data_IF_395665281774
#
_entry.id   IF_395665281774
#
_cell.length_a   1.000
_cell.length_b   1.000
_cell.length_c   1.000
_cell.angle_alpha   90.00
_cell.angle_beta   90.00
_cell.angle_gamma   90.00
#
_symmetry.space_group_name_H-M   'P 1'
#
loop_
_entity.id
_entity.type
_entity.pdbx_description
1 polymer ?
#
# COMPACT_ATOMS: atom_id res chain seq x y z
N UNK A 1 10.38 -45.45 -48.57
CA UNK A 1 9.19 -44.80 -47.45
C UNK A 1 9.34 -45.08 -46.14
N UNK A 2 10.21 -44.56 -44.99
CA UNK A 2 9.67 -44.67 -43.32
C UNK A 2 9.18 -43.61 -42.57
N UNK A 3 8.27 -43.68 -42.12
CA UNK A 3 7.55 -42.40 -41.37
C UNK A 3 7.44 -41.73 -40.46
N UNK A 4 8.34 -40.83 -39.90
CA UNK A 4 8.57 -40.12 -39.23
C UNK A 4 6.96 -39.54 -38.43
N UNK A 5 6.89 -40.08 -37.34
CA UNK A 5 5.73 -39.63 -36.40
C UNK A 5 5.98 -38.54 -35.11
N UNK A 6 5.58 -37.27 -35.73
CA UNK A 6 5.22 -36.36 -34.92
C UNK A 6 4.59 -36.45 -33.56
N UNK A 7 5.03 -36.69 -32.55
CA UNK A 7 4.45 -36.53 -31.48
C UNK A 7 3.69 -35.07 -31.14
N UNK A 8 2.21 -34.92 -30.45
CA UNK A 8 2.33 -34.00 -30.29
C UNK A 8 2.89 -33.08 -28.53
N UNK A 9 3.74 -32.29 -28.36
CA UNK A 9 3.32 -32.55 -27.17
C UNK A 9 2.73 -31.26 -26.28
N UNK A 10 1.58 -31.66 -25.96
CA UNK A 10 0.57 -30.80 -25.41
C UNK A 10 1.06 -29.95 -24.25
N UNK A 11 1.77 -29.30 -24.28
CA UNK A 11 2.47 -28.06 -23.43
C UNK A 11 0.82 -27.74 -22.31
N UNK A 12 0.82 -28.07 -21.13
CA UNK A 12 0.42 -27.55 -19.97
C UNK A 12 0.20 -26.44 -19.57
N UNK A 13 0.17 -25.02 -20.38
CA UNK A 13 0.22 -23.88 -20.03
C UNK A 13 -0.06 -23.77 -18.02
N UNK A 14 0.70 -23.44 -17.07
CA UNK A 14 0.68 -23.20 -16.12
C UNK A 14 0.02 -21.56 -15.99
N UNK A 15 -1.08 -21.59 -15.62
CA UNK A 15 -1.50 -20.03 -15.92
C UNK A 15 -1.38 -19.49 -14.03
N UNK A 16 -0.79 -18.71 -14.13
CA UNK A 16 -0.31 -18.21 -12.38
C UNK A 16 -1.77 -17.12 -12.36
N UNK A 17 -2.20 -17.75 -11.59
CA UNK A 17 -3.68 -17.03 -10.91
C UNK A 17 -3.19 -15.93 -10.28
N UNK A 18 -3.14 -14.72 -10.48
CA UNK A 18 -2.46 -13.53 -9.55
C UNK A 18 -3.74 -13.63 -8.49
N UNK A 19 -3.61 -13.94 -7.42
CA UNK A 19 -4.29 -13.83 -6.15
C UNK A 19 -4.77 -12.43 -5.99
N UNK A 20 -6.27 -11.87 -5.45
CA UNK A 20 -5.77 -10.57 -5.10
C UNK A 20 -5.15 -10.71 -3.86
N UNK A 21 -4.01 -9.30 -4.07
CA UNK A 21 -3.54 -9.14 -2.28
C UNK A 21 -4.39 -8.76 -1.21
N UNK A 22 -4.44 -9.59 -0.25
CA UNK A 22 -5.76 -9.25 0.67
C UNK A 22 -5.05 -7.72 1.27
N UNK A 23 -5.60 -6.93 1.92
CA UNK A 23 -5.63 -6.07 2.52
C UNK A 23 -4.93 -6.27 3.65
N UNK A 24 -4.07 -5.68 4.32
CA UNK A 24 -3.19 -5.90 5.45
C UNK A 24 -3.30 -4.86 6.51
N UNK A 25 -2.87 -5.12 7.67
CA UNK A 25 -2.66 -3.91 8.93
C UNK A 25 -1.21 -3.62 9.54
N UNK A 26 -0.58 -2.74 9.51
CA UNK A 26 0.26 -2.06 9.97
C UNK A 26 0.12 -1.01 11.47
N UNK A 27 0.88 -1.32 12.03
CA UNK A 27 1.44 -0.38 13.81
C UNK A 27 2.56 0.91 13.33
N UNK A 28 2.05 1.93 12.97
CA UNK A 28 2.64 2.60 12.73
C UNK A 28 2.62 3.74 13.66
N UNK A 29 3.90 4.35 14.19
CA UNK A 29 4.07 5.65 15.00
C UNK A 29 4.38 6.89 14.26
N UNK A 30 3.53 7.56 14.00
CA UNK A 30 4.17 8.48 13.12
C UNK A 30 5.04 9.33 13.21
N UNK A 31 6.41 9.86 12.80
CA UNK A 31 7.38 10.67 13.29
C UNK A 31 7.09 12.25 12.21
N UNK A 32 6.58 11.82 11.43
CA UNK A 32 6.50 13.20 10.43
C UNK A 32 4.97 13.11 9.83
N UNK A 33 3.97 14.34 9.64
CA UNK A 33 2.48 14.10 8.84
C UNK A 33 2.90 15.17 8.00
N UNK A 34 3.00 15.39 6.47
CA UNK A 34 2.51 16.23 5.67
C UNK A 34 1.46 16.59 4.83
N UNK A 35 1.32 17.77 4.59
CA UNK A 35 0.40 17.80 3.53
C UNK A 35 1.00 18.16 2.41
N UNK A 36 -0.07 17.55 1.07
CA UNK A 36 0.21 18.10 -0.13
C UNK A 36 -0.59 18.69 -1.13
N UNK A 37 -0.76 19.03 -2.15
CA UNK A 37 -1.38 19.45 -3.11
C UNK A 37 -2.69 18.35 -3.43
N UNK A 38 -1.97 16.76 -3.56
CA UNK A 38 -2.68 15.45 -3.94
C UNK A 38 -2.65 14.47 -2.60
N UNK A 39 -2.00 14.74 -2.11
CA UNK A 39 -1.84 13.35 -0.86
C UNK A 39 -1.73 14.07 0.16
N UNK A 40 -1.79 13.79 1.96
CA UNK A 40 -1.53 13.69 2.90
C UNK A 40 -0.33 12.65 2.61
N UNK A 41 0.86 12.65 3.51
CA UNK A 41 1.69 11.55 3.91
C UNK A 41 2.27 11.36 5.24
N UNK A 42 1.95 10.11 5.22
CA UNK A 42 2.70 10.27 6.78
C UNK A 42 3.98 9.08 7.16
N UNK A 43 4.70 9.66 7.57
CA UNK A 43 6.22 8.37 8.07
C UNK A 43 5.96 7.62 9.50
N UNK A 44 6.36 6.54 9.26
CA UNK A 44 6.06 5.87 10.57
C UNK A 44 7.60 5.43 10.92
N UNK A 45 8.29 5.17 12.47
CA UNK A 45 8.89 5.31 13.29
C UNK A 45 9.87 4.45 12.73
N UNK A 46 9.10 2.95 12.11
CA UNK A 46 9.94 1.92 11.93
C UNK A 46 9.01 1.39 10.03
N UNK A 47 9.91 0.75 9.46
CA UNK A 47 9.40 -0.12 8.51
C UNK A 47 8.83 -0.99 8.60
N UNK A 48 7.33 -1.46 7.94
CA UNK A 48 6.22 -2.32 7.99
C UNK A 48 6.64 -3.18 6.53
N UNK A 49 6.08 -4.55 6.76
CA UNK A 49 6.18 -5.41 6.15
C UNK A 49 7.47 -5.19 5.04
N UNK A 50 8.63 -5.30 5.58
CA UNK A 50 9.48 -5.51 4.59
C UNK A 50 10.49 -4.04 3.98
N UNK A 51 9.63 -2.96 4.14
CA UNK A 51 10.14 -1.81 3.89
C UNK A 51 9.31 -0.74 3.32
N UNK A 52 8.06 -0.57 3.96
CA UNK A 52 7.14 0.38 3.85
C UNK A 52 7.57 1.46 5.43
N UNK A 53 7.79 2.47 4.52
CA UNK A 53 7.87 3.16 5.53
C UNK A 53 6.93 4.33 5.90
N UNK A 54 6.09 4.17 4.65
CA UNK A 54 5.58 5.53 4.78
C UNK A 54 3.69 5.40 4.08
N UNK A 55 2.78 5.94 4.63
CA UNK A 55 1.56 5.93 3.99
C UNK A 55 1.14 6.97 3.44
N UNK A 56 -0.02 6.92 2.57
CA UNK A 56 -0.46 8.44 1.80
C UNK A 56 -1.83 7.78 1.53
N UNK A 57 -2.64 9.21 1.89
CA UNK A 57 -4.10 9.27 1.15
C UNK A 57 -4.25 10.63 0.06
N UNK A 58 -5.22 10.22 -1.00
CA UNK A 58 -5.13 11.10 -1.96
C UNK A 58 -6.35 12.40 -1.38
N UNK A 59 -5.97 13.47 -1.59
CA UNK A 59 -6.68 14.92 -1.23
C UNK A 59 -8.50 14.46 -1.78
N UNK A 60 -8.65 13.91 -2.79
CA UNK A 60 -9.56 13.77 -3.97
C UNK A 60 -11.07 13.84 -2.77
N UNK A 61 -11.16 13.44 -1.46
CA UNK A 61 -11.86 13.18 -0.80
C UNK A 61 -11.96 13.84 0.76
N UNK A 62 -12.58 15.59 0.62
CA UNK A 62 -12.03 16.23 1.27
C UNK A 62 -12.52 15.53 3.12
N UNK A 63 -13.51 14.93 3.49
CA UNK A 63 -14.13 14.54 3.96
C UNK A 63 -13.54 13.49 5.07
N UNK A 64 -12.88 12.61 3.80
CA UNK A 64 -11.73 11.26 4.34
C UNK A 64 -10.42 11.68 4.80
N UNK A 65 -9.86 12.89 4.14
CA UNK A 65 -8.96 13.77 4.56
C UNK A 65 -8.84 14.36 5.84
N UNK A 66 -9.99 15.04 6.25
CA UNK A 66 -10.14 15.87 7.39
C UNK A 66 -10.04 14.76 8.56
N UNK A 67 -10.71 13.85 8.72
CA UNK A 67 -11.00 12.29 9.49
C UNK A 67 -9.33 12.12 9.49
N UNK A 68 -8.82 11.83 8.63
CA UNK A 68 -7.79 10.90 8.73
C UNK A 68 -6.25 11.76 9.22
N UNK A 69 -6.36 12.74 8.73
CA UNK A 69 -5.11 14.13 9.32
C UNK A 69 -5.23 14.77 10.99
N UNK A 70 -7.02 14.56 11.29
CA UNK A 70 -6.79 14.63 12.55
C UNK A 70 -6.28 13.80 13.25
N UNK A 71 -6.71 12.13 13.01
CA UNK A 71 -6.03 11.19 13.56
C UNK A 71 -4.30 11.00 13.37
N UNK A 72 -3.58 11.12 12.50
CA UNK A 72 -2.54 11.31 11.86
C UNK A 72 -1.40 12.44 13.03
N UNK A 73 -2.40 13.74 13.02
CA UNK A 73 -1.75 14.69 13.91
C UNK A 73 -1.55 14.37 15.24
N UNK A 74 -2.67 13.90 15.81
CA UNK A 74 -3.21 13.50 17.47
C UNK A 74 -2.31 12.05 17.25
N UNK A 75 -2.06 11.29 17.05
CA UNK A 75 -0.97 10.17 16.75
C UNK A 75 0.74 10.75 16.83
N UNK A 76 0.97 12.12 15.99
CA UNK A 76 2.12 12.33 15.71
C UNK A 76 2.45 12.91 17.24
N UNK A 77 1.67 13.98 17.46
CA UNK A 77 1.85 14.89 18.87
C UNK A 77 1.53 14.23 20.26
N UNK A 78 1.21 12.56 20.22
CA UNK A 78 0.71 12.32 21.45
C UNK A 78 1.99 11.11 21.56
N UNK A 79 2.46 10.54 20.33
CA UNK A 79 3.57 9.63 20.14
C UNK A 79 2.75 7.95 20.11
N UNK A 80 1.43 8.01 19.95
CA UNK A 80 1.06 6.80 19.92
C UNK A 80 0.69 6.36 18.62
N UNK A 81 0.30 4.56 18.76
CA UNK A 81 0.44 4.21 17.88
C UNK A 81 -1.14 4.06 16.60
N UNK A 82 -0.75 4.49 15.35
CA UNK A 82 -1.53 4.10 14.82
C UNK A 82 -1.87 2.80 13.97
N UNK A 83 -3.49 2.26 13.81
CA UNK A 83 -3.56 0.95 13.02
C UNK A 83 -3.88 1.47 12.02
N UNK A 84 -3.02 1.21 10.66
CA UNK A 84 -3.29 1.34 9.24
C UNK A 84 -3.55 0.14 8.37
N UNK A 85 -4.58 0.41 7.75
CA UNK A 85 -5.23 -0.82 6.81
C UNK A 85 -4.56 -0.27 5.44
N UNK A 86 -3.80 -1.15 4.67
CA UNK A 86 -3.26 -1.48 3.29
C UNK A 86 -3.86 -1.98 2.60
N UNK A 87 -3.31 -2.19 1.54
CA UNK A 87 -2.80 -3.31 0.52
C UNK A 87 -1.47 -3.62 0.23
N UNK A 88 -0.27 -4.19 0.32
CA UNK A 88 0.76 -4.44 0.36
C UNK A 88 1.38 -4.46 -0.95
N UNK A 89 0.69 -5.37 -1.97
CA UNK A 89 0.45 -5.66 -3.49
C UNK A 89 0.76 -4.14 -4.33
N UNK A 90 -0.22 -3.56 -4.13
CA UNK A 90 -0.69 -2.26 -4.65
C UNK A 90 0.51 -1.09 -4.42
N UNK A 91 0.70 -0.54 -5.98
CA UNK A 91 1.97 0.59 -6.33
C UNK A 91 0.96 1.84 -6.33
N UNK A 92 -0.86 1.82 -6.30
CA UNK A 92 -1.66 2.58 -6.74
C UNK A 92 -1.27 4.00 -6.18
N UNK A 93 -0.35 4.22 -5.11
CA UNK A 93 0.04 5.32 -4.51
C UNK A 93 0.70 6.35 -5.54
N UNK A 94 1.69 5.48 -6.52
CA UNK A 94 2.51 6.39 -7.44
C UNK A 94 2.00 7.46 -8.08
N UNK A 95 0.37 7.46 -8.76
CA UNK A 95 -0.63 8.18 -8.77
C UNK A 95 -0.61 9.48 -8.50
N UNK A 96 -0.68 9.68 -7.20
CA UNK A 96 -0.31 10.96 -6.47
C UNK A 96 0.80 11.03 -5.66
N UNK A 97 2.05 10.75 -6.59
CA UNK A 97 3.36 10.54 -5.83
C UNK A 97 3.93 10.26 -4.88
N UNK A 98 3.58 8.45 -4.13
CA UNK A 98 4.27 8.26 -3.67
C UNK A 98 5.36 7.13 -4.55
N UNK A 99 6.49 6.96 -3.69
CA UNK A 99 7.41 5.87 -4.15
C UNK A 99 6.96 4.50 -3.99
N UNK A 100 7.25 3.84 -4.97
CA UNK A 100 6.24 2.42 -5.09
C UNK A 100 7.33 0.90 -4.18
N UNK A 101 7.93 1.95 -3.97
CA UNK A 101 9.18 1.05 -2.96
C UNK A 101 8.78 0.84 -1.86
N UNK A 102 8.59 1.84 -0.89
CA UNK A 102 8.37 2.23 0.58
C UNK A 102 7.14 2.98 0.97
N UNK A 103 6.33 2.80 0.06
CA UNK A 103 4.70 3.57 0.22
C UNK A 103 4.19 3.22 -0.27
N UNK A 104 2.11 2.89 0.80
CA UNK A 104 1.30 2.42 0.14
C UNK A 104 0.14 3.47 1.11
N UNK A 105 -0.75 3.06 0.41
CA UNK A 105 -2.06 3.82 0.63
C UNK A 105 -2.73 3.61 1.55
N UNK A 106 -3.33 4.67 2.28
CA UNK A 106 -5.00 4.21 3.18
C UNK A 106 -5.69 3.92 2.86
N UNK A 107 -6.38 2.83 3.25
CA UNK A 107 -7.96 2.37 3.03
C UNK A 107 -8.37 3.02 4.16
N UNK A 108 -7.88 2.45 5.38
CA UNK A 108 -8.68 3.41 6.48
C UNK A 108 -7.54 3.27 7.93
N UNK A 109 -7.58 4.19 9.12
CA UNK A 109 -6.75 3.90 10.09
C UNK A 109 -7.51 4.36 11.35
N UNK A 110 -7.35 3.73 11.96
CA UNK A 110 -7.54 3.75 13.74
C UNK A 110 -6.59 4.49 14.56
N UNK A 111 -6.64 4.34 16.08
CA UNK A 111 -5.41 4.98 16.96
C UNK A 111 -6.14 3.98 18.33
#
# INVERSE_FOLDING_TARGET
MNTTRLFPALALGMSLIAAPALADSASCVPTSVAVYSTRIHVRCASSVAGGIWFFALSTADTAHVNRTLSLLSTALASGRTLHVDYNPSTTAGTSIGCLSSDCRLINWTAM
#
